data_IF_010111961721
#
_entry.id   IF_010111961721
#
_cell.length_a   1.000
_cell.length_b   1.000
_cell.length_c   1.000
_cell.angle_alpha   90.00
_cell.angle_beta   90.00
_cell.angle_gamma   90.00
#
_symmetry.space_group_name_H-M   'P 1'
#
loop_
_entity.id
_entity.type
_entity.pdbx_description
1 polymer ?
#
# COMPACT_ATOMS: atom_id res chain seq x y z
N UNK A 1 60.14 70.26 -5.73
CA UNK A 1 58.87 69.63 -5.34
C UNK A 1 58.11 68.58 -6.26
N UNK A 2 58.51 68.66 -7.52
CA UNK A 2 57.36 68.11 -8.87
C UNK A 2 57.83 66.21 -8.22
N UNK A 3 58.50 65.76 -8.21
CA UNK A 3 59.47 64.73 -8.09
C UNK A 3 59.00 63.75 -7.57
N UNK A 4 58.75 64.17 -5.69
CA UNK A 4 57.41 63.76 -4.94
C UNK A 4 56.29 63.60 -4.83
N UNK A 5 56.02 64.26 -5.88
CA UNK A 5 54.29 64.24 -6.09
C UNK A 5 54.22 62.97 -7.25
N UNK A 6 55.49 62.88 -8.10
CA UNK A 6 55.07 61.72 -8.85
C UNK A 6 54.86 60.24 -8.09
N UNK A 7 56.19 60.05 -7.48
CA UNK A 7 56.29 58.58 -6.55
C UNK A 7 54.92 58.80 -5.56
N UNK A 8 54.53 59.32 -5.05
CA UNK A 8 53.12 59.29 -4.57
C UNK A 8 52.06 59.17 -5.18
N UNK A 9 51.61 59.78 -6.40
CA UNK A 9 51.02 59.20 -7.29
C UNK A 9 50.93 57.56 -7.77
N UNK A 10 52.03 57.38 -8.28
CA UNK A 10 52.67 55.88 -8.38
C UNK A 10 52.70 55.04 -7.39
N UNK A 11 52.87 55.09 -6.28
CA UNK A 11 52.45 54.63 -5.11
C UNK A 11 51.07 54.24 -4.45
N UNK A 12 50.32 55.63 -4.90
CA UNK A 12 48.70 55.19 -4.56
C UNK A 12 48.09 54.41 -6.11
N UNK A 13 48.96 54.71 -7.03
CA UNK A 13 48.28 53.76 -8.06
C UNK A 13 48.38 52.29 -8.23
N UNK A 14 49.65 52.15 -7.54
CA UNK A 14 49.99 50.43 -7.08
C UNK A 14 49.48 49.94 -5.73
N UNK A 15 48.78 50.78 -5.08
CA UNK A 15 47.64 50.10 -4.07
C UNK A 15 46.49 49.82 -4.51
N UNK A 16 46.07 50.73 -5.08
CA UNK A 16 44.69 50.31 -5.53
C UNK A 16 44.35 49.46 -6.98
N UNK A 17 45.87 48.97 -7.33
CA UNK A 17 45.67 48.16 -8.61
C UNK A 17 45.81 46.77 -7.56
N UNK A 18 46.13 46.95 -6.56
CA UNK A 18 46.98 45.61 -5.49
C UNK A 18 45.50 45.38 -4.88
N UNK A 19 44.86 46.14 -4.51
CA UNK A 19 43.59 46.20 -3.95
C UNK A 19 42.44 45.78 -4.66
N UNK A 20 42.37 45.77 -6.07
CA UNK A 20 41.39 45.70 -6.80
C UNK A 20 41.66 44.18 -7.52
N UNK A 21 42.79 43.93 -7.29
CA UNK A 21 43.49 42.22 -7.79
C UNK A 21 43.16 41.81 -6.90
N UNK A 22 43.07 41.84 -5.24
CA UNK A 22 42.93 41.03 -4.04
C UNK A 22 41.23 40.63 -3.86
N UNK A 23 40.34 41.88 -4.33
CA UNK A 23 39.00 41.80 -4.12
C UNK A 23 38.45 40.90 -5.64
N UNK A 24 38.65 40.65 -6.31
CA UNK A 24 38.67 40.02 -7.69
C UNK A 24 39.15 38.39 -7.37
N UNK A 25 40.01 38.33 -6.42
CA UNK A 25 40.30 37.27 -6.30
C UNK A 25 39.55 36.22 -5.15
N UNK A 26 39.69 37.61 -4.24
CA UNK A 26 38.19 36.74 -3.07
C UNK A 26 36.77 36.80 -3.78
N UNK A 27 36.24 37.29 -4.96
CA UNK A 27 34.92 36.58 -5.30
C UNK A 27 34.97 35.71 -6.11
N UNK A 28 36.40 35.42 -6.77
CA UNK A 28 36.49 33.79 -6.83
C UNK A 28 36.88 32.51 -6.16
N UNK A 29 36.40 32.40 -5.20
CA UNK A 29 37.10 31.31 -4.13
C UNK A 29 35.63 30.79 -3.93
N UNK A 30 34.96 31.45 -4.05
CA UNK A 30 33.13 30.74 -3.69
C UNK A 30 32.64 29.77 -4.84
N UNK A 31 33.57 28.70 -5.21
CA UNK A 31 33.76 27.54 -5.60
C UNK A 31 32.43 27.16 -4.83
N UNK A 32 31.42 27.20 -5.06
CA UNK A 32 29.86 26.55 -4.87
C UNK A 32 30.25 24.90 -5.34
N UNK A 33 30.74 24.15 -4.80
CA UNK A 33 30.99 22.50 -4.96
C UNK A 33 29.57 22.08 -4.58
N UNK A 34 28.74 22.53 -5.27
CA UNK A 34 27.29 21.78 -5.95
C UNK A 34 27.73 20.32 -6.39
N UNK A 35 27.95 19.33 -5.51
CA UNK A 35 28.24 18.73 -6.25
C UNK A 35 26.27 17.55 -6.22
N UNK A 36 25.91 18.21 -7.11
CA UNK A 36 24.22 17.55 -7.00
C UNK A 36 24.51 16.42 -7.33
N UNK A 37 24.88 15.20 -6.45
CA UNK A 37 24.39 13.79 -6.42
C UNK A 37 22.97 13.49 -6.72
N UNK A 38 22.16 13.86 -7.70
CA UNK A 38 21.04 13.01 -8.21
C UNK A 38 20.58 11.82 -7.53
N UNK A 39 20.84 11.55 -6.29
CA UNK A 39 20.67 10.04 -6.06
C UNK A 39 18.85 9.78 -6.37
N UNK A 40 19.02 9.64 -7.84
CA UNK A 40 17.67 9.06 -7.92
C UNK A 40 17.04 7.90 -7.64
N UNK A 41 16.70 7.92 -6.18
CA UNK A 41 15.37 6.73 -5.29
C UNK A 41 14.80 7.12 -6.55
N UNK A 42 14.49 5.16 -7.52
CA UNK A 42 13.15 4.98 -7.97
C UNK A 42 12.31 4.67 -6.94
N UNK A 43 11.63 5.23 -5.87
CA UNK A 43 10.74 4.54 -5.23
C UNK A 43 9.30 3.64 -5.93
N UNK A 44 9.60 2.80 -6.12
CA UNK A 44 9.08 1.80 -6.80
C UNK A 44 7.55 1.51 -5.55
N UNK A 45 6.37 2.13 -6.12
CA UNK A 45 5.41 1.82 -5.68
C UNK A 45 5.43 0.23 -5.51
N UNK A 46 5.53 -0.35 -4.21
CA UNK A 46 4.89 -1.97 -4.27
C UNK A 46 3.74 -2.31 -4.73
N UNK A 47 3.93 -2.99 -5.85
CA UNK A 47 2.73 -3.72 -6.51
C UNK A 47 2.40 -4.68 -5.70
N UNK A 48 1.01 -4.19 -5.03
CA UNK A 48 -0.07 -5.72 -4.15
C UNK A 48 -0.45 -6.55 -5.84
N UNK A 49 0.23 -7.66 -5.75
CA UNK A 49 -0.01 -8.86 -6.41
C UNK A 49 -0.56 -9.67 -5.59
N UNK A 50 -1.85 -9.65 -6.24
CA UNK A 50 -3.02 -10.86 -5.63
C UNK A 50 -3.12 -12.11 -6.69
N UNK A 51 -2.18 -13.01 -6.54
CA UNK A 51 -2.10 -14.03 -6.83
C UNK A 51 -3.24 -15.29 -6.11
N UNK A 52 -4.37 -15.34 -6.38
CA UNK A 52 -4.97 -15.73 -6.50
C UNK A 52 -5.08 -17.39 -7.12
N UNK A 53 -4.43 -18.30 -6.54
CA UNK A 53 -4.30 -19.79 -7.55
C UNK A 53 -5.23 -20.54 -7.95
N UNK A 54 -6.13 -20.02 -7.02
CA UNK A 54 -7.74 -21.18 -7.07
C UNK A 54 -8.67 -19.96 -7.41
N UNK A 55 -9.02 -19.71 -8.56
CA UNK A 55 -10.06 -18.81 -9.43
C UNK A 55 -11.24 -19.07 -8.75
N UNK A 56 -11.32 -19.59 -7.90
CA UNK A 56 -13.10 -19.83 -7.03
C UNK A 56 -13.73 -18.54 -6.84
N UNK A 57 -12.83 -17.89 -6.15
CA UNK A 57 -13.29 -16.06 -5.99
C UNK A 57 -14.65 -15.65 -7.37
N UNK A 58 -13.81 -15.91 -8.20
CA UNK A 58 -14.79 -15.62 -9.25
C UNK A 58 -16.06 -16.55 -9.75
N UNK A 59 -15.78 -17.72 -9.20
CA UNK A 59 -16.74 -18.91 -9.36
C UNK A 59 -17.94 -18.58 -8.23
N UNK A 60 -19.63 -17.96 -8.58
CA UNK A 60 -20.47 -17.54 -7.32
C UNK A 60 -20.55 -19.06 -5.99
N UNK A 61 -20.94 -18.95 -5.48
CA UNK A 61 -21.25 -20.07 -4.51
C UNK A 61 -22.49 -21.06 -4.80
N UNK A 62 -23.42 -20.54 -6.09
CA UNK A 62 -24.41 -21.39 -5.88
C UNK A 62 -25.52 -20.18 -5.71
N UNK A 63 -26.63 -21.26 -5.18
CA UNK A 63 -27.81 -20.57 -4.41
C UNK A 63 -27.31 -21.08 -2.59
N UNK A 64 -27.72 -19.62 -2.74
CA UNK A 64 -26.93 -19.70 -0.74
C UNK A 64 -28.37 -19.49 0.37
N UNK A 65 -27.98 -20.13 0.99
CA UNK A 65 -29.29 -19.85 2.50
C UNK A 65 -28.83 -19.24 3.36
N UNK A 66 -29.76 -18.69 4.00
CA UNK A 66 -29.64 -18.03 5.47
C UNK A 66 -28.90 -19.10 6.47
N UNK A 67 -27.37 -18.19 6.91
CA UNK A 67 -27.06 -18.84 7.66
C UNK A 67 -25.60 -19.88 7.33
N UNK A 68 -25.45 -19.77 5.60
CA UNK A 68 -24.69 -20.38 4.98
C UNK A 68 -22.92 -19.81 4.85
N UNK A 69 -22.08 -19.86 4.55
CA UNK A 69 -20.89 -19.44 4.76
C UNK A 69 -19.84 -19.90 3.10
N UNK A 70 -19.17 -19.24 2.79
CA UNK A 70 -18.72 -19.51 1.56
C UNK A 70 -17.08 -18.64 1.52
N UNK A 71 -16.15 -19.54 2.17
CA UNK A 71 -15.12 -19.90 2.17
C UNK A 71 -13.75 -19.90 0.87
N UNK A 72 -13.00 -18.45 0.52
CA UNK A 72 -12.03 -19.01 -0.33
C UNK A 72 -10.62 -18.30 -0.05
N UNK A 73 -9.76 -19.56 -0.17
CA UNK A 73 -8.16 -18.63 0.16
C UNK A 73 -7.66 -17.65 -0.88
N UNK A 74 -6.64 -16.87 -0.02
CA UNK A 74 -5.65 -15.77 -1.27
C UNK A 74 -4.51 -15.89 -1.11
N UNK A 75 -3.91 -15.65 -1.18
CA UNK A 75 -2.51 -15.06 -1.21
C UNK A 75 -2.16 -13.78 -1.49
N UNK A 76 -2.25 -13.46 -0.71
CA UNK A 76 -1.41 -11.59 -0.66
C UNK A 76 -0.14 -11.82 -0.47
N UNK A 77 0.70 -11.27 -2.06
CA UNK A 77 2.17 -11.15 -2.46
C UNK A 77 2.50 -9.97 -2.06
N UNK A 78 3.22 -9.52 -1.62
CA UNK A 78 3.97 -7.94 -1.25
C UNK A 78 5.58 -8.28 -2.13
N UNK A 79 5.18 -7.40 -3.45
CA UNK A 79 6.44 -7.39 -4.71
C UNK A 79 7.36 -5.83 -4.22
N UNK A 80 8.23 -6.06 -4.21
CA UNK A 80 8.60 -4.38 -4.18
C UNK A 80 10.12 -4.59 -3.12
N UNK A 81 11.04 -3.42 -3.59
CA UNK A 81 11.54 -2.85 -2.36
C UNK A 81 11.86 -2.28 -1.53
N UNK A 82 10.76 -1.83 -0.94
CA UNK A 82 10.36 -1.34 0.24
C UNK A 82 9.00 -1.77 1.20
N UNK A 83 8.86 -2.32 2.14
CA UNK A 83 7.79 -2.41 3.14
C UNK A 83 6.92 -1.93 2.85
N UNK A 84 5.45 -2.15 3.07
CA UNK A 84 4.48 -1.67 3.00
C UNK A 84 4.06 -1.25 4.34
N UNK A 85 3.70 0.11 4.56
CA UNK A 85 3.37 1.11 6.10
C UNK A 85 1.71 0.43 6.31
N UNK A 86 0.83 -0.33 5.44
CA UNK A 86 -0.54 -0.63 5.59
C UNK A 86 -1.07 -1.00 4.30
N UNK A 87 -2.01 -2.04 4.48
CA UNK A 87 -2.98 -2.37 3.54
C UNK A 87 -4.40 -2.12 4.09
N UNK A 88 -5.16 -2.02 2.97
CA UNK A 88 -6.67 -1.91 2.74
C UNK A 88 -7.52 -2.60 1.59
N UNK A 89 -8.49 -2.97 2.27
CA UNK A 89 -9.45 -3.30 1.32
C UNK A 89 -10.55 -2.63 0.41
N UNK A 90 -10.71 -2.65 -0.58
CA UNK A 90 -12.20 -1.96 -0.76
C UNK A 90 -13.02 -2.97 -2.10
N UNK A 91 -14.12 -3.32 -0.90
CA UNK A 91 -15.34 -4.01 -2.00
C UNK A 91 -16.50 -3.41 -2.56
N UNK A 92 -16.30 -3.16 -3.74
CA UNK A 92 -17.65 -2.91 -4.74
C UNK A 92 -18.45 -3.48 -5.31
N UNK A 93 -19.70 -3.43 -5.39
CA UNK A 93 -20.90 -4.35 -6.21
C UNK A 93 -20.83 -3.87 -7.75
N UNK A 94 -20.55 -4.62 -8.70
CA UNK A 94 -20.86 -4.41 -9.94
C UNK A 94 -21.95 -4.30 -10.75
N UNK A 95 -22.86 -5.38 -9.83
CA UNK A 95 -23.91 -5.63 -9.64
C UNK A 95 -24.63 -5.93 -8.12
N UNK A 96 -25.77 -5.12 -7.63
CA UNK A 96 -25.97 -4.56 -6.38
C UNK A 96 -27.39 -5.03 -6.01
N UNK A 97 -27.73 -5.79 -5.15
CA UNK A 97 -28.80 -5.85 -4.62
C UNK A 97 -29.03 -5.94 -3.12
N UNK A 98 -29.84 -6.07 -2.43
CA UNK A 98 -30.03 -6.26 -0.92
C UNK A 98 -29.33 -7.37 -0.41
N UNK A 99 -28.41 -8.22 -1.16
CA UNK A 99 -27.83 -9.38 -0.38
C UNK A 99 -26.29 -8.35 -0.39
N UNK A 100 -25.78 -7.31 -0.89
CA UNK A 100 -25.34 -6.15 -0.60
C UNK A 100 -25.09 -5.28 0.41
N UNK A 101 -25.83 -5.26 -0.79
CA UNK A 101 -26.41 -3.39 0.35
C UNK A 101 -27.34 -3.11 1.55
N UNK A 102 -27.66 -4.37 2.10
CA UNK A 102 -28.07 -4.33 3.56
C UNK A 102 -26.97 -4.61 4.47
N UNK A 103 -26.49 -3.98 5.16
CA UNK A 103 -25.64 -4.21 6.19
C UNK A 103 -25.68 -4.69 7.35
N UNK A 104 -27.25 -5.25 7.49
CA UNK A 104 -27.58 -6.29 8.74
C UNK A 104 -27.69 -7.55 8.51
N UNK A 105 -28.30 -7.47 7.37
CA UNK A 105 -29.19 -9.02 7.00
C UNK A 105 -28.28 -9.11 5.89
N UNK A 106 -27.71 -8.56 5.57
CA UNK A 106 -26.93 -8.96 3.98
C UNK A 106 -25.81 -9.75 4.25
N UNK A 107 -25.29 -9.74 2.71
CA UNK A 107 -23.89 -10.55 3.21
C UNK A 107 -22.61 -9.94 4.20
N UNK A 108 -22.01 -10.66 4.98
CA UNK A 108 -21.10 -10.40 5.62
C UNK A 108 -19.96 -11.05 5.34
N UNK A 109 -18.45 -9.92 5.82
CA UNK A 109 -17.05 -10.76 5.20
C UNK A 109 -16.44 -10.79 6.24
N UNK A 110 -15.45 -11.54 6.45
CA UNK A 110 -14.33 -11.59 7.37
C UNK A 110 -13.30 -12.14 7.52
N UNK A 111 -11.62 -11.64 7.13
CA UNK A 111 -10.60 -12.18 6.50
C UNK A 111 -9.59 -12.40 7.67
N UNK A 112 -9.29 -14.24 7.88
CA UNK A 112 -8.20 -14.54 9.15
C UNK A 112 -6.95 -14.70 8.01
N UNK A 113 -5.45 -14.26 8.75
CA UNK A 113 -4.55 -14.98 7.87
C UNK A 113 -4.08 -16.24 8.49
N UNK A 114 -3.47 -17.47 8.29
CA UNK A 114 -2.39 -18.41 8.52
C UNK A 114 -1.18 -18.53 8.38
N UNK A 115 -0.75 -18.74 9.78
CA UNK A 115 0.96 -18.75 9.25
C UNK A 115 1.20 -19.79 8.08
N UNK A 116 0.66 -20.67 7.70
CA UNK A 116 0.88 -21.12 6.67
C UNK A 116 -0.19 -21.22 5.41
N UNK A 117 0.25 -22.41 4.79
CA UNK A 117 -1.07 -21.91 3.54
C UNK A 117 -2.19 -23.03 4.03
N UNK A 118 -2.89 -21.93 3.50
CA UNK A 118 -4.47 -22.99 3.81
C UNK A 118 -4.33 -24.09 3.18
N UNK A 119 -4.84 -25.13 3.75
CA UNK A 119 -5.47 -26.38 2.55
C UNK A 119 -6.75 -26.29 2.50
N UNK A 120 -7.24 -26.57 1.18
CA UNK A 120 -8.82 -26.86 0.81
C UNK A 120 -8.97 -28.20 0.66
N UNK A 121 -10.14 -28.47 1.28
CA UNK A 121 -11.31 -29.96 1.15
C UNK A 121 -12.16 -29.65 0.67
N UNK A 122 -13.15 -30.71 -0.23
CA UNK A 122 -14.20 -30.37 -0.24
C UNK A 122 -14.75 -31.09 -1.73
N UNK A 123 -16.03 -30.45 -2.42
CA UNK A 123 -16.80 -30.05 -1.96
C UNK A 123 -17.96 -30.92 -0.75
N UNK A 124 -18.02 -29.40 0.15
CA UNK A 124 -17.75 -28.19 0.40
C UNK A 124 -16.83 -27.73 0.68
N UNK A 125 -16.80 -26.72 0.13
CA UNK A 125 -15.00 -26.14 0.20
C UNK A 125 -14.81 -25.63 1.34
N UNK A 126 -13.78 -26.32 2.49
CA UNK A 126 -13.72 -25.44 3.79
C UNK A 126 -12.25 -25.65 3.55
N UNK A 127 -11.65 -24.46 4.49
CA UNK A 127 -9.93 -24.52 4.76
C UNK A 127 -9.44 -24.37 6.31
N UNK A 128 -8.54 -25.73 5.96
CA UNK A 128 -7.66 -25.65 7.23
C UNK A 128 -6.76 -24.86 7.22
N UNK A 129 -6.05 -24.20 8.43
CA UNK A 129 -5.00 -23.93 9.05
C UNK A 129 -4.28 -24.78 9.35
N UNK A 130 -2.89 -25.05 8.68
CA UNK A 130 -1.95 -26.24 9.37
C UNK A 130 -1.03 -25.38 10.43
N UNK A 131 -0.95 -23.87 10.79
CA UNK A 131 -0.28 -23.25 11.91
C UNK A 131 -1.37 -22.58 12.23
N UNK A 132 -0.89 -21.47 12.67
CA UNK A 132 -1.46 -20.20 14.32
C UNK A 132 -2.09 -19.41 12.80
N UNK A 133 -3.91 -19.09 13.30
CA UNK A 133 -4.60 -18.16 12.45
C UNK A 133 -4.92 -16.88 13.34
N UNK A 134 -4.77 -15.75 12.72
CA UNK A 134 -4.98 -14.05 12.90
C UNK A 134 -6.12 -13.22 12.31
N UNK A 135 -7.03 -12.80 12.66
CA UNK A 135 -7.59 -12.02 12.48
C UNK A 135 -7.16 -10.73 11.85
N UNK A 136 -7.52 -10.61 10.32
CA UNK A 136 -7.28 -9.59 9.33
C UNK A 136 -8.40 -8.59 9.53
N UNK A 137 -9.53 -9.04 9.41
CA UNK A 137 -10.91 -8.34 9.05
C UNK A 137 -12.27 -8.86 10.22
N UNK A 138 -12.24 -8.25 10.99
CA UNK A 138 -13.24 -8.92 11.67
C UNK A 138 -14.65 -8.43 10.53
N UNK A 139 -15.57 -9.80 11.35
CA UNK A 139 -16.94 -9.58 10.46
C UNK A 139 -17.28 -8.22 10.28
N UNK A 140 -18.06 -8.20 9.40
CA UNK A 140 -18.29 -6.82 8.75
C UNK A 140 -19.66 -7.09 7.40
N UNK A 141 -20.52 -5.76 7.30
CA UNK A 141 -21.07 -5.71 6.05
C UNK A 141 -19.91 -5.42 4.97
N UNK A 142 -20.44 -6.83 3.71
CA UNK A 142 -19.78 -7.34 2.60
C UNK A 142 -19.22 -5.79 1.80
N UNK A 143 -19.98 -4.74 1.81
CA UNK A 143 -19.38 -3.20 0.91
C UNK A 143 -18.81 -2.18 1.67
N UNK A 144 -17.55 -1.85 1.01
CA UNK A 144 -16.62 -1.03 1.99
C UNK A 144 -15.26 -0.66 0.84
N UNK A 145 -15.39 0.51 1.86
CA UNK A 145 -14.17 1.59 1.15
C UNK A 145 -13.07 1.37 1.84
N UNK A 146 -11.40 1.46 1.70
CA UNK A 146 -10.17 1.71 2.35
C UNK A 146 -10.76 1.34 3.90
N UNK A 147 -11.41 0.03 4.02
CA UNK A 147 -11.38 -0.78 5.17
C UNK A 147 -9.78 -1.36 5.52
N UNK A 148 -9.40 -0.87 6.51
CA UNK A 148 -8.05 -1.37 7.06
C UNK A 148 -7.80 -2.43 7.76
N UNK A 149 -6.85 -3.12 7.14
CA UNK A 149 -6.40 -4.59 7.10
C UNK A 149 -5.35 -4.62 8.62
N UNK A 150 -5.41 -5.50 9.59
CA UNK A 150 -4.90 -5.90 10.15
C UNK A 150 -4.04 -7.15 10.48
N UNK A 151 -2.11 -7.10 11.47
CA UNK A 151 -2.28 -8.63 11.21
C UNK A 151 -1.63 -9.09 10.17
N UNK A 152 -1.49 -7.64 8.84
CA UNK A 152 -0.55 -8.14 7.74
C UNK A 152 1.11 -8.76 7.73
N UNK A 153 1.81 -9.20 7.75
CA UNK A 153 3.37 -8.86 7.19
C UNK A 153 4.11 -7.62 6.58
N UNK A 154 2.86 -7.31 5.77
CA UNK A 154 3.58 -6.25 4.82
C UNK A 154 5.04 -6.01 4.94
N UNK A 155 5.68 -6.85 5.09
CA UNK A 155 7.55 -6.69 4.39
C UNK A 155 7.62 -7.25 2.81
N UNK A 156 8.47 -6.58 2.36
CA UNK A 156 8.86 -7.18 1.28
C UNK A 156 9.49 -8.50 0.68
N UNK A 157 8.42 -9.38 -0.72
CA UNK A 157 8.90 -10.21 -0.73
C UNK A 157 8.01 -11.53 0.10
N UNK A 158 7.68 -11.08 1.22
CA UNK A 158 6.69 -11.94 1.69
C UNK A 158 5.35 -11.96 1.14
N UNK A 159 4.70 -13.11 1.91
CA UNK A 159 3.08 -13.25 0.95
C UNK A 159 2.30 -13.96 2.73
N UNK A 160 1.01 -13.48 2.70
CA UNK A 160 0.56 -13.50 3.30
C UNK A 160 -0.96 -14.42 3.03
N UNK A 161 -1.02 -15.80 3.60
CA UNK A 161 -2.07 -16.54 2.92
C UNK A 161 -3.28 -16.12 4.06
N UNK A 162 -4.01 -15.76 3.04
CA UNK A 162 -5.35 -15.32 3.19
C UNK A 162 -7.17 -16.26 3.49
N UNK A 163 -7.29 -16.05 4.29
CA UNK A 163 -8.90 -16.55 3.93
C UNK A 163 -9.91 -15.20 4.02
N UNK A 164 -10.89 -15.67 2.69
CA UNK A 164 -12.05 -14.52 2.98
C UNK A 164 -12.98 -15.63 3.74
N UNK A 165 -14.33 -15.53 4.15
CA UNK A 165 -15.19 -15.91 4.58
C UNK A 165 -16.42 -14.81 4.29
N UNK A 166 -17.82 -15.03 3.66
CA UNK A 166 -18.54 -14.40 3.37
C UNK A 166 -19.64 -15.40 3.63
N UNK A 167 -20.59 -14.62 5.00
CA UNK A 167 -21.68 -15.61 5.43
C UNK A 167 -22.85 -14.41 5.47
N UNK A 168 -24.06 -15.58 4.86
CA UNK A 168 -25.44 -15.54 4.76
C UNK A 168 -25.86 -15.15 5.81
N UNK A 169 -26.24 -14.24 6.95
CA UNK A 169 -26.70 -14.20 8.18
C UNK A 169 -28.02 -14.83 8.55
N UNK A 170 -27.94 -15.74 9.19
CA UNK A 170 -29.28 -16.53 9.70
C UNK A 170 -30.65 -16.29 9.93
N UNK A 171 -30.44 -14.81 10.15
CA UNK A 171 -31.52 -13.95 10.50
C UNK A 171 -31.89 -13.37 9.24
N UNK A 172 -31.76 -13.24 7.84
CA UNK A 172 -31.66 -12.91 6.90
C UNK A 172 -33.26 -13.23 6.77
N UNK A 173 -34.02 -12.28 6.30
CA UNK A 173 -35.71 -12.49 5.93
C UNK A 173 -35.69 -12.77 4.56
N UNK A 174 -37.07 -13.14 4.07
CA UNK A 174 -37.09 -13.21 2.78
C UNK A 174 -37.44 -12.07 1.41
N UNK A 175 -36.93 -10.76 2.26
CA UNK A 175 -36.89 -10.13 1.29
C UNK A 175 -35.53 -10.22 0.66
N UNK A 176 -34.61 -10.91 0.96
CA UNK A 176 -33.55 -11.12 0.29
C UNK A 176 -33.09 -12.77 -0.33
N UNK A 177 -34.13 -13.28 -0.68
CA UNK A 177 -34.64 -14.37 -1.58
C UNK A 177 -34.74 -13.70 -3.27
N UNK A 178 -33.89 -14.41 -3.80
CA UNK A 178 -33.86 -14.64 -5.66
C UNK A 178 -33.37 -13.38 -5.85
N UNK A 179 -32.27 -13.00 -4.92
CA UNK A 179 -31.37 -11.87 -5.11
C UNK A 179 -29.82 -12.26 -5.71
N UNK A 180 -29.26 -11.67 -6.18
CA UNK A 180 -27.78 -12.20 -6.74
C UNK A 180 -27.24 -10.93 -7.05
N UNK A 181 -25.66 -10.58 -6.25
CA UNK A 181 -24.86 -9.92 -6.29
C UNK A 181 -23.12 -9.93 -7.36
N UNK A 182 -23.00 -9.21 -7.36
CA UNK A 182 -21.30 -9.24 -7.78
C UNK A 182 -20.78 -8.38 -7.46
N UNK A 183 -19.83 -8.82 -6.86
CA UNK A 183 -18.62 -8.14 -5.77
C UNK A 183 -17.05 -7.94 -6.28
N UNK A 184 -16.37 -7.27 -6.87
CA UNK A 184 -14.99 -6.52 -6.76
C UNK A 184 -14.34 -6.82 -5.15
N UNK A 185 -13.13 -7.01 -5.29
CA UNK A 185 -12.23 -7.33 -4.47
C UNK A 185 -11.11 -6.35 -4.66
N UNK A 186 -10.86 -5.37 -3.88
CA UNK A 186 -9.49 -4.30 -4.15
C UNK A 186 -8.63 -4.43 -3.10
N UNK A 187 -7.40 -5.10 -3.00
CA UNK A 187 -6.19 -4.74 -1.77
C UNK A 187 -5.15 -3.61 -2.18
N UNK A 188 -5.70 -3.01 -1.11
CA UNK A 188 -4.36 -1.49 -1.94
C UNK A 188 -3.04 -1.79 -0.48
N UNK A 189 -2.17 -1.69 -1.13
CA UNK A 189 -1.06 -1.28 -0.29
C UNK A 189 -0.81 -0.01 -0.46
N UNK A 190 -0.65 1.00 0.97
CA UNK A 190 -0.18 1.80 0.77
C UNK A 190 1.28 2.20 1.84
N UNK A 191 2.62 2.97 0.97
CA UNK A 191 3.24 3.12 1.18
C UNK A 191 4.21 3.37 2.87
N UNK A 192 4.95 2.64 3.32
CA UNK A 192 5.17 2.99 4.91
C UNK A 192 5.84 5.18 4.85
N UNK A 193 5.63 5.39 5.58
CA UNK A 193 5.97 6.84 5.93
C UNK A 193 8.04 6.74 5.83
N UNK A 194 8.36 7.83 5.13
CA UNK A 194 10.12 8.14 5.02
C UNK A 194 10.56 7.73 6.79
N UNK A 195 11.44 7.51 6.73
CA UNK A 195 12.45 7.56 8.05
C UNK A 195 14.22 7.75 7.37
N UNK A 196 14.94 8.96 8.90
CA UNK A 196 16.03 9.21 8.27
C UNK A 196 16.56 7.97 8.06
N UNK A 197 17.79 7.90 7.53
CA UNK A 197 18.84 6.37 7.15
C UNK A 197 19.96 7.72 6.95
#
# INVERSE_FOLDING_TARGET
MRRKLLHARKLLLSIAALGAAASIAGLGTFATFTTSTSASHTIASGTLSLTAPFSRLGTGAGPIAPGDTMQRAIDLSYSGSISLGSATLTTNATSSSLLDSDATNGLQIAIDKCSAAWTESGPPYTYTCGGSTSTVLSSRALIGSNIALSNLTLTAGATDHLRVTVTFPSGAGNTLQNQSSTVNYTFTGNQRAGTDQ
#
